data_IF_226172887889
#
_entry.id   IF_226172887889
#
_cell.length_a   1.000
_cell.length_b   1.000
_cell.length_c   1.000
_cell.angle_alpha   90.00
_cell.angle_beta   90.00
_cell.angle_gamma   90.00
#
_symmetry.space_group_name_H-M   'P 1'
#
loop_
_entity.id
_entity.type
_entity.pdbx_description
1 polymer ?
#
# COMPACT_ATOMS: atom_id res chain seq x y z
N UNK A 1 12.08 2.00 12.20
CA UNK A 1 10.83 2.41 12.63
C UNK A 1 9.88 1.08 11.77
N UNK A 2 9.34 0.80 12.58
CA UNK A 2 8.72 -0.58 12.30
C UNK A 2 7.55 0.03 11.06
N UNK A 3 7.83 -0.13 9.29
CA UNK A 3 7.14 0.33 8.14
C UNK A 3 5.55 0.21 9.25
N UNK A 4 4.64 0.70 9.26
CA UNK A 4 3.30 0.67 9.36
C UNK A 4 2.54 -0.52 8.38
N UNK A 5 3.07 -1.10 7.06
CA UNK A 5 3.02 -2.05 6.19
C UNK A 5 4.13 -3.16 6.62
N UNK A 6 4.38 -3.14 7.42
CA UNK A 6 5.87 -4.53 7.55
C UNK A 6 4.65 -5.62 8.16
N UNK A 7 4.54 -6.82 7.26
CA UNK A 7 4.13 -8.32 8.16
C UNK A 7 4.19 -8.74 6.85
N UNK A 8 3.99 -10.46 7.22
CA UNK A 8 3.58 -11.12 5.81
C UNK A 8 2.41 -11.02 5.09
N UNK A 9 2.30 -11.44 4.04
CA UNK A 9 1.05 -10.90 3.48
C UNK A 9 0.04 -11.26 4.19
N UNK A 10 -0.44 -12.27 4.55
CA UNK A 10 -1.67 -12.85 5.49
C UNK A 10 -1.40 -12.01 6.29
N UNK A 11 -0.77 -11.72 7.36
CA UNK A 11 -0.28 -10.64 8.76
C UNK A 11 -1.57 -9.65 8.57
N UNK A 12 -1.60 -8.91 7.05
CA UNK A 12 -1.85 -7.45 6.58
C UNK A 12 -3.61 -7.63 6.10
N UNK A 13 -3.69 -8.84 5.89
CA UNK A 13 -5.55 -8.96 5.98
C UNK A 13 -6.42 -8.94 7.38
N UNK A 14 -5.54 -9.38 8.02
CA UNK A 14 -6.26 -9.55 9.35
C UNK A 14 -6.22 -7.70 10.04
N UNK A 15 -5.46 -6.74 9.38
CA UNK A 15 -5.27 -5.57 9.74
C UNK A 15 -6.04 -4.60 8.99
N UNK A 16 -6.86 -4.65 8.01
CA UNK A 16 -7.33 -4.14 7.19
C UNK A 16 -8.50 -3.27 7.65
N UNK A 17 -8.93 -3.86 8.79
CA UNK A 17 -10.69 -3.90 9.39
C UNK A 17 -9.79 -2.83 10.86
N UNK A 18 -8.64 -2.81 11.14
CA UNK A 18 -8.01 -2.09 12.36
C UNK A 18 -8.18 -1.05 12.30
N UNK A 19 -8.89 0.14 13.46
CA UNK A 19 -9.11 1.79 13.33
C UNK A 19 -7.48 2.37 12.67
N UNK A 20 -6.16 1.77 13.21
CA UNK A 20 -5.54 1.99 12.70
C UNK A 20 -5.16 2.48 11.22
N UNK A 21 -5.33 1.61 10.01
CA UNK A 21 -5.63 1.18 8.63
C UNK A 21 -6.68 2.00 8.39
N UNK A 22 -7.88 2.35 8.85
CA UNK A 22 -8.55 2.82 8.14
C UNK A 22 -8.43 4.49 8.87
N UNK A 23 -7.68 4.81 9.59
CA UNK A 23 -7.53 6.50 9.45
C UNK A 23 -6.33 6.59 8.82
N UNK A 24 -4.91 5.59 8.49
CA UNK A 24 -4.15 5.90 7.69
C UNK A 24 -5.07 6.32 6.16
N UNK A 25 -5.83 5.45 5.79
CA UNK A 25 -6.79 5.42 4.46
C UNK A 25 -7.46 6.95 4.55
N UNK A 26 -7.54 6.99 5.18
CA UNK A 26 -8.99 8.38 5.82
C UNK A 26 -7.37 9.70 5.11
N UNK A 27 -6.46 9.75 5.76
CA UNK A 27 -5.29 10.52 5.96
C UNK A 27 -5.07 10.49 4.04
N UNK A 28 -4.73 9.53 3.55
CA UNK A 28 -4.15 9.47 2.70
C UNK A 28 -5.28 9.64 1.27
N UNK A 29 -6.30 9.18 1.58
CA UNK A 29 -6.99 9.11 0.05
C UNK A 29 -7.62 10.65 0.39
N UNK A 30 -8.28 11.59 1.57
CA UNK A 30 -8.71 12.97 1.91
C UNK A 30 -7.81 13.93 1.98
N UNK A 31 -6.95 13.97 3.05
CA UNK A 31 -6.31 15.05 3.45
C UNK A 31 -5.86 15.58 2.63
N UNK A 32 -5.40 15.64 1.64
CA UNK A 32 -4.49 16.37 0.63
C UNK A 32 -5.60 17.48 -0.26
N UNK A 33 -6.95 17.03 -0.39
CA UNK A 33 -7.92 17.67 -0.51
C UNK A 33 -8.63 18.82 0.22
N UNK A 34 -7.94 18.58 1.59
CA UNK A 34 -8.32 19.40 2.72
C UNK A 34 -7.29 19.75 3.21
N UNK A 35 -6.38 20.39 2.61
CA UNK A 35 -5.74 21.31 3.31
C UNK A 35 -4.21 20.31 3.61
N UNK A 36 -4.21 19.32 3.86
CA UNK A 36 -3.27 18.18 4.71
C UNK A 36 -3.74 17.94 6.43
N UNK A 37 -4.83 18.16 6.60
CA UNK A 37 -4.88 18.28 8.12
C UNK A 37 -6.91 17.83 8.34
N UNK A 38 -6.84 17.06 9.29
CA UNK A 38 -8.31 17.40 10.04
C UNK A 38 -8.17 17.67 11.12
N UNK A 39 -9.98 17.94 11.81
CA UNK A 39 -9.87 18.26 13.21
C UNK A 39 -10.26 17.29 13.94
N UNK A 40 -9.70 16.95 15.01
CA UNK A 40 -9.90 15.75 15.48
C UNK A 40 -11.26 14.98 15.64
N UNK A 41 -12.91 16.07 15.96
CA UNK A 41 -13.43 15.68 15.76
C UNK A 41 -13.72 15.07 14.21
N UNK A 42 -13.44 15.32 13.31
CA UNK A 42 -13.85 15.27 12.09
C UNK A 42 -13.42 13.73 11.74
N UNK A 43 -11.74 13.70 11.97
CA UNK A 43 -11.63 12.04 12.43
C UNK A 43 -12.36 11.17 12.91
N UNK A 44 -12.98 11.43 14.59
CA UNK A 44 -13.72 10.32 14.94
C UNK A 44 -14.36 10.14 14.04
N UNK A 45 -15.40 11.02 13.57
CA UNK A 45 -16.77 10.81 13.10
C UNK A 45 -16.90 10.33 12.08
N UNK A 46 -16.08 10.30 10.85
CA UNK A 46 -15.58 9.26 10.09
C UNK A 46 -15.03 8.10 10.56
N UNK A 47 -14.29 8.02 11.62
CA UNK A 47 -13.97 6.48 11.73
C UNK A 47 -15.23 6.21 12.81
N UNK A 48 -16.45 6.34 13.50
CA UNK A 48 -18.06 6.16 13.82
C UNK A 48 -18.91 5.94 12.46
N UNK A 49 -18.64 6.51 11.48
CA UNK A 49 -19.40 6.00 10.45
C UNK A 49 -18.72 4.73 9.65
N UNK A 50 -17.68 4.69 9.78
CA UNK A 50 -16.63 2.96 9.53
C UNK A 50 -16.86 2.11 10.93
N UNK A 51 -18.12 2.54 11.60
CA UNK A 51 -18.42 1.20 12.74
C UNK A 51 -17.18 1.21 13.66
N UNK A 52 -16.59 2.19 13.73
CA UNK A 52 -15.56 2.25 14.88
C UNK A 52 -15.74 3.45 15.91
N UNK A 53 -15.71 2.30 17.33
CA UNK A 53 -16.18 3.36 18.14
C UNK A 53 -15.13 4.00 18.25
N UNK A 54 -15.64 5.59 19.53
CA UNK A 54 -14.45 6.64 19.40
C UNK A 54 -13.30 6.41 20.19
N UNK A 55 -13.60 5.74 21.20
CA UNK A 55 -12.54 5.69 22.06
C UNK A 55 -11.79 4.91 21.75
N UNK A 56 -11.73 4.00 20.63
CA UNK A 56 -10.87 2.86 19.94
C UNK A 56 -10.20 4.14 18.55
N UNK A 57 -10.47 4.93 18.61
CA UNK A 57 -10.01 6.38 17.17
C UNK A 57 -8.70 7.34 18.06
N UNK A 58 -9.73 7.57 19.61
CA UNK A 58 -8.67 8.28 20.19
C UNK A 58 -7.72 7.66 20.40
N UNK A 59 -7.78 6.35 20.72
CA UNK A 59 -6.86 5.47 21.25
C UNK A 59 -5.62 5.48 19.99
N UNK A 60 -6.05 4.70 19.22
CA UNK A 60 -5.55 5.09 17.37
C UNK A 60 -4.85 6.43 16.85
N UNK A 61 -5.19 7.43 16.97
CA UNK A 61 -4.84 8.71 16.92
C UNK A 61 -3.49 9.05 18.15
N UNK A 62 -3.76 9.07 19.20
CA UNK A 62 -2.73 9.14 20.40
C UNK A 62 -1.60 8.52 19.71
N UNK A 63 -1.73 6.91 19.38
CA UNK A 63 -0.58 6.22 19.27
C UNK A 63 0.17 6.50 17.98
N UNK A 64 -0.85 6.98 16.91
CA UNK A 64 0.16 7.66 15.81
C UNK A 64 0.97 9.06 15.95
N UNK A 65 -0.03 9.59 17.12
CA UNK A 65 1.27 10.84 17.66
C UNK A 65 2.07 10.54 18.25
N UNK A 66 2.18 9.33 18.92
CA UNK A 66 3.54 9.17 20.26
C UNK A 66 4.60 8.57 19.46
N UNK A 67 4.06 8.12 17.84
CA UNK A 67 5.03 7.45 16.97
C UNK A 67 5.37 8.63 15.86
N UNK A 68 4.95 9.51 15.82
CA UNK A 68 5.78 10.79 15.28
C UNK A 68 5.27 10.51 13.69
N UNK A 69 3.45 9.99 13.28
CA UNK A 69 2.93 9.50 12.08
C UNK A 69 2.37 10.72 11.92
N UNK A 70 1.40 11.47 12.80
CA UNK A 70 0.85 12.26 12.73
C UNK A 70 1.71 13.32 13.89
N UNK A 71 1.05 14.44 13.38
CA UNK A 71 1.35 15.87 14.41
C UNK A 71 0.16 16.49 14.54
N UNK A 72 -0.10 17.02 15.60
CA UNK A 72 -0.73 17.60 16.06
C UNK A 72 -0.93 19.45 15.65
N UNK A 73 -1.74 19.70 14.95
CA UNK A 73 -1.89 21.46 14.09
C UNK A 73 -3.32 21.84 14.75
N UNK A 74 -3.15 22.70 14.83
CA UNK A 74 -3.89 23.82 15.37
C UNK A 74 -4.32 24.89 14.60
N UNK A 75 -5.66 24.68 13.20
CA UNK A 75 -6.28 25.68 12.62
C UNK A 75 -7.36 25.95 13.03
N UNK A 76 -7.58 27.69 12.63
CA UNK A 76 -8.54 28.41 13.04
C UNK A 76 -9.17 28.11 14.72
N UNK A 77 -8.76 28.04 15.52
CA UNK A 77 -9.04 27.71 16.84
C UNK A 77 -9.38 26.23 17.31
N UNK A 78 -9.11 25.35 16.13
CA UNK A 78 -9.46 24.19 16.20
C UNK A 78 -8.14 23.12 16.15
N UNK A 79 -7.72 22.67 17.59
CA UNK A 79 -7.12 21.06 17.16
C UNK A 79 -7.62 19.83 16.64
N UNK A 80 -6.18 19.51 15.63
CA UNK A 80 -6.41 18.38 14.80
C UNK A 80 -5.33 17.53 14.77
N UNK A 81 -5.34 16.95 13.46
CA UNK A 81 -3.93 16.31 12.88
C UNK A 81 -3.71 16.57 11.65
N UNK A 82 -2.38 16.50 11.46
CA UNK A 82 -1.87 16.05 9.94
C UNK A 82 -0.69 14.96 9.89
N UNK A 83 -0.14 14.58 8.86
CA UNK A 83 0.60 13.63 8.37
C UNK A 83 2.24 14.65 8.81
N UNK A 84 2.70 13.70 9.24
CA UNK A 84 3.97 14.57 9.91
C UNK A 84 4.87 15.00 8.73
N UNK A 85 5.66 15.93 8.57
CA UNK A 85 6.67 15.92 7.21
C UNK A 85 7.94 15.08 6.86
N UNK A 86 8.23 14.22 7.71
CA UNK A 86 8.82 12.97 7.80
C UNK A 86 8.40 12.01 7.12
N UNK A 87 7.25 11.59 7.21
CA UNK A 87 6.04 10.57 6.78
C UNK A 87 5.39 11.01 5.23
N UNK A 88 5.50 12.44 5.53
CA UNK A 88 4.72 12.74 4.32
C UNK A 88 5.22 11.83 2.47
N UNK A 89 6.29 11.96 2.46
CA UNK A 89 7.18 11.52 1.30
C UNK A 89 6.62 10.11 1.15
N UNK A 90 7.15 9.14 2.03
CA UNK A 90 6.51 7.96 2.39
C UNK A 90 5.05 7.56 2.05
N UNK A 91 3.85 8.51 2.52
CA UNK A 91 2.40 8.64 2.03
C UNK A 91 2.22 9.15 0.70
N UNK A 92 3.18 9.87 -0.10
CA UNK A 92 3.12 10.36 -1.66
C UNK A 92 3.52 8.90 -2.57
N UNK A 93 4.66 8.15 -2.01
CA UNK A 93 4.94 7.10 -2.62
C UNK A 93 4.10 6.48 -2.78
N UNK A 94 3.47 5.67 -1.69
CA UNK A 94 2.15 4.82 -1.12
C UNK A 94 1.69 4.55 -2.19
N UNK A 95 0.27 6.15 -1.77
CA UNK A 95 -0.83 6.58 -2.42
C UNK A 95 -0.68 6.32 -4.28
N UNK A 96 0.43 6.62 -4.65
CA UNK A 96 0.74 6.41 -5.68
C UNK A 96 0.64 5.37 -6.54
N UNK A 97 1.51 4.42 -5.69
CA UNK A 97 1.51 2.83 -5.63
C UNK A 97 -0.07 2.33 -5.74
N UNK A 98 -0.55 2.67 -5.08
CA UNK A 98 -2.08 1.98 -4.81
C UNK A 98 -2.92 2.50 -5.93
N UNK A 99 -2.78 3.74 -6.15
CA UNK A 99 -3.96 4.00 -7.23
C UNK A 99 -3.35 4.12 -8.83
N UNK A 100 -2.20 3.79 -9.31
CA UNK A 100 -1.19 3.48 -10.41
C UNK A 100 -2.33 2.42 -11.06
N UNK A 101 -2.57 2.89 -12.19
CA UNK A 101 -3.45 1.70 -13.22
C UNK A 101 -1.88 1.17 -13.58
N UNK A 102 -1.40 -0.18 -13.89
CA UNK A 102 -0.74 -0.87 -14.53
C UNK A 102 -1.25 -1.69 -15.72
N UNK A 103 -0.29 -1.71 -16.61
CA UNK A 103 -0.60 -2.38 -17.63
C UNK A 103 0.05 -3.64 -17.49
N UNK A 104 -0.65 -4.54 -18.08
CA UNK A 104 0.12 -6.11 -17.95
C UNK A 104 1.63 -6.41 -17.61
N UNK A 105 2.29 -6.61 -17.10
CA UNK A 105 3.73 -6.16 -17.42
C UNK A 105 4.08 -6.96 -18.42
N UNK A 106 5.37 -6.81 -19.01
CA UNK A 106 5.69 -7.58 -20.35
C UNK A 106 7.20 -7.89 -19.84
N UNK A 107 7.56 -8.87 -19.84
CA UNK A 107 8.69 -9.82 -19.73
C UNK A 107 9.98 -9.14 -20.35
N UNK A 108 10.17 -8.01 -20.00
CA UNK A 108 11.58 -7.25 -19.89
C UNK A 108 13.32 -7.50 -19.24
N UNK A 109 13.23 -8.68 -18.95
CA UNK A 109 13.79 -9.67 -18.37
C UNK A 109 13.72 -9.05 -16.87
N UNK A 110 15.33 -9.40 -15.76
CA UNK A 110 15.37 -8.94 -14.66
C UNK A 110 16.40 -7.62 -14.20
N UNK A 111 16.40 -7.45 -13.39
CA UNK A 111 17.53 -6.98 -12.98
C UNK A 111 17.83 -7.58 -11.32
N UNK A 112 19.15 -7.58 -11.28
CA UNK A 112 20.09 -8.25 -9.78
C UNK A 112 20.35 -7.04 -9.06
N UNK A 113 20.10 -6.81 -7.71
CA UNK A 113 20.70 -6.17 -6.84
C UNK A 113 21.81 -7.39 -6.30
N UNK A 114 23.09 -6.59 -6.51
CA UNK A 114 23.88 -7.29 -5.58
C UNK A 114 24.23 -6.46 -4.23
N UNK A 115 24.92 -6.89 -2.69
CA UNK A 115 25.32 -5.74 -1.81
C UNK A 115 26.01 -6.16 -1.39
N UNK A 116 27.10 -5.97 -0.61
CA UNK A 116 27.84 -6.04 0.37
C UNK A 116 27.99 -4.77 1.65
N UNK A 117 27.18 -5.26 2.58
CA UNK A 117 27.43 -3.98 3.42
C UNK A 117 28.51 -4.93 5.00
N UNK A 118 29.12 -4.10 5.63
CA UNK A 118 30.42 -4.42 6.20
C UNK A 118 29.55 -4.76 7.65
N UNK A 119 29.75 -6.04 8.15
CA UNK A 119 28.97 -6.92 9.60
C UNK A 119 28.75 -5.29 10.77
N UNK A 120 29.74 -4.24 10.85
CA UNK A 120 29.35 -3.66 11.83
C UNK A 120 28.04 -2.38 11.57
N UNK A 121 27.56 -2.96 10.13
CA UNK A 121 26.35 -2.00 9.56
C UNK A 121 25.46 -3.11 9.13
N UNK A 122 25.21 -3.91 10.46
CA UNK A 122 23.97 -4.73 10.64
C UNK A 122 22.56 -4.05 10.55
N UNK A 123 22.40 -2.90 11.07
CA UNK A 123 20.98 -2.63 11.16
C UNK A 123 20.91 -1.47 9.85
N UNK A 124 21.94 -0.87 9.26
CA UNK A 124 21.49 -0.59 7.23
C UNK A 124 21.45 -1.90 6.50
N UNK A 125 22.08 -3.02 6.72
CA UNK A 125 22.12 -4.21 5.83
C UNK A 125 20.48 -4.69 6.10
N UNK A 126 19.75 -4.94 7.20
CA UNK A 126 18.45 -5.21 7.52
C UNK A 126 17.42 -4.10 7.33
N UNK A 127 17.75 -2.68 7.03
CA UNK A 127 17.20 -1.87 6.88
C UNK A 127 16.56 -1.83 5.12
N UNK A 128 17.95 -2.13 4.55
CA UNK A 128 18.16 -2.50 2.58
C UNK A 128 17.15 -3.42 2.37
N UNK A 129 17.86 -4.62 3.49
CA UNK A 129 16.86 -6.05 2.61
C UNK A 129 15.00 -5.29 3.11
N UNK A 130 14.57 -5.18 3.78
CA UNK A 130 13.55 -4.68 4.84
C UNK A 130 12.43 -4.09 3.58
N UNK A 131 13.35 -2.77 2.82
CA UNK A 131 13.36 -1.81 2.00
C UNK A 131 13.57 -2.46 0.32
N UNK A 132 13.82 -2.98 -0.06
CA UNK A 132 14.21 -4.27 -1.09
C UNK A 132 12.79 -5.07 -1.35
N UNK A 133 12.45 -5.99 -0.14
CA UNK A 133 11.42 -6.73 -0.18
C UNK A 133 10.10 -5.68 -0.60
N UNK A 134 9.78 -4.75 0.11
CA UNK A 134 8.83 -3.32 0.20
C UNK A 134 9.06 -3.01 -1.64
N UNK A 135 9.83 -2.95 -2.25
CA UNK A 135 9.56 -2.37 -3.36
C UNK A 135 9.28 -3.60 -4.42
N UNK A 136 9.20 -4.90 -4.04
CA UNK A 136 9.01 -6.06 -5.26
C UNK A 136 10.14 -7.18 -4.91
N UNK A 137 11.23 -6.85 -4.61
CA UNK A 137 12.48 -7.56 -4.73
C UNK A 137 12.42 -8.97 -3.63
N UNK A 138 12.64 -10.34 -4.46
CA UNK A 138 13.03 -11.16 -4.24
C UNK A 138 14.70 -11.65 -3.58
N UNK A 139 15.13 -12.19 -2.52
CA UNK A 139 15.78 -12.90 -2.45
C UNK A 139 16.82 -13.76 -2.85
N UNK A 140 17.40 -14.21 -3.92
CA UNK A 140 17.95 -15.16 -4.63
C UNK A 140 18.75 -16.04 -3.64
N UNK A 141 20.12 -15.25 -2.96
CA UNK A 141 20.56 -15.85 -1.74
C UNK A 141 21.60 -15.12 -1.41
N UNK A 142 21.73 -15.23 -0.66
CA UNK A 142 22.90 -14.16 0.53
C UNK A 142 22.72 -12.68 -0.08
N UNK A 143 23.08 -12.21 -0.28
CA UNK A 143 23.21 -10.30 -0.92
C UNK A 143 22.92 -10.08 -1.89
N UNK A 144 22.21 -11.16 -3.05
CA UNK A 144 21.91 -11.16 -3.89
C UNK A 144 20.42 -11.26 -3.89
N UNK A 145 19.62 -9.65 -4.60
CA UNK A 145 18.37 -9.87 -5.04
C UNK A 145 17.58 -9.91 -6.17
N UNK A 146 16.58 -10.04 -6.63
CA UNK A 146 16.02 -9.77 -7.76
C UNK A 146 14.85 -9.33 -7.93
N UNK A 147 13.96 -8.80 -9.14
CA UNK A 147 13.25 -7.96 -9.38
C UNK A 147 12.71 -7.81 -10.98
N UNK A 148 11.56 -7.88 -11.48
CA UNK A 148 11.43 -7.47 -12.82
C UNK A 148 12.01 -6.23 -13.20
N UNK A 149 12.67 -6.00 -14.54
CA UNK A 149 13.38 -4.94 -15.02
C UNK A 149 12.79 -3.54 -14.85
N UNK A 150 11.31 -3.19 -14.75
CA UNK A 150 10.65 -2.29 -14.33
C UNK A 150 10.77 -1.64 -13.01
N UNK A 151 11.39 -2.34 -12.29
CA UNK A 151 11.83 -1.81 -10.64
C UNK A 151 13.20 -1.28 -10.57
N UNK A 152 13.88 -1.30 -11.76
CA UNK A 152 15.02 -0.38 -11.90
C UNK A 152 15.80 0.30 -11.15
N UNK A 153 14.31 1.96 -11.52
CA UNK A 153 14.60 3.17 -10.68
C UNK A 153 14.52 2.94 -9.17
N UNK A 154 13.32 2.12 -8.91
CA UNK A 154 12.91 1.84 -7.39
C UNK A 154 14.05 1.33 -6.44
N UNK A 155 15.33 0.76 -7.48
CA UNK A 155 16.29 0.00 -6.59
C UNK A 155 17.27 1.24 -6.35
N UNK A 156 17.92 1.98 -7.91
CA UNK A 156 18.39 3.35 -7.35
C UNK A 156 18.05 4.48 -6.70
N UNK A 157 16.86 4.44 -6.46
CA UNK A 157 16.47 5.31 -5.47
C UNK A 157 16.18 5.02 -4.36
N UNK A 158 16.54 4.12 -3.99
CA UNK A 158 16.21 3.18 -2.76
C UNK A 158 18.04 3.21 -2.09
N UNK A 159 18.65 3.07 -3.27
CA UNK A 159 20.05 3.49 -3.23
C UNK A 159 20.56 5.00 -2.43
N UNK A 160 20.34 5.69 -3.29
CA UNK A 160 20.23 6.87 -2.88
C UNK A 160 19.51 7.43 -1.76
N UNK A 161 18.46 6.86 -1.19
CA UNK A 161 17.79 7.19 0.13
C UNK A 161 18.29 7.03 1.07
N UNK A 162 19.16 5.62 0.82
CA UNK A 162 19.71 4.72 1.84
C UNK A 162 21.48 5.53 2.00
N UNK A 163 21.94 6.06 1.36
CA UNK A 163 23.29 6.44 1.18
C UNK A 163 24.05 4.78 0.85
N UNK A 164 23.69 4.41 0.04
CA UNK A 164 24.10 2.79 0.07
C UNK A 164 24.99 2.86 -1.05
N UNK A 165 24.87 3.56 -1.88
CA UNK A 165 25.35 3.26 -3.63
C UNK A 165 27.13 2.48 -3.33
N UNK A 166 27.91 3.46 -2.51
CA UNK A 166 28.89 2.52 -2.59
C UNK A 166 29.02 0.82 -2.14
N UNK A 167 28.25 0.36 -1.60
CA UNK A 167 27.55 -0.60 -1.13
C UNK A 167 27.35 -1.93 -2.37
N UNK A 168 26.76 -1.63 -3.27
CA UNK A 168 25.53 -1.92 -4.19
C UNK A 168 25.98 -2.03 -5.26
N UNK A 169 25.51 -2.80 -5.91
CA UNK A 169 26.04 -2.86 -7.69
C UNK A 169 24.34 -3.46 -8.28
N UNK A 170 24.41 -2.59 -9.24
CA UNK A 170 22.71 -3.08 -10.24
C UNK A 170 22.88 -3.66 -11.57
N UNK A 171 22.61 -4.87 -12.02
CA UNK A 171 22.50 -5.18 -13.41
C UNK A 171 21.50 -5.58 -13.86
N UNK A 172 21.88 -5.21 -14.96
CA UNK A 172 20.38 -6.45 -15.92
C UNK A 172 20.97 -7.80 -16.22
N UNK A 173 19.76 -8.77 -16.36
CA UNK A 173 20.25 -10.01 -16.29
C UNK A 173 18.97 -10.82 -17.20
N UNK A 174 19.46 -12.27 -17.59
CA UNK A 174 18.22 -12.63 -17.64
C UNK A 174 18.31 -14.13 -17.01
N UNK A 175 17.78 -15.13 -16.43
CA UNK A 175 17.49 -16.06 -16.17
C UNK A 175 17.33 -17.43 -17.26
N UNK A 176 19.21 -18.09 -17.09
CA UNK A 176 19.45 -18.98 -18.61
C UNK A 176 19.14 -20.43 -18.26
N UNK A 177 19.24 -21.26 -17.30
CA UNK A 177 19.47 -22.50 -17.00
C UNK A 177 19.03 -23.26 -15.78
N UNK A 178 19.12 -24.77 -15.86
CA UNK A 178 18.63 -25.41 -15.12
C UNK A 178 17.14 -25.89 -14.73
N UNK A 179 16.65 -24.91 -14.25
CA UNK A 179 15.19 -24.88 -14.07
C UNK A 179 14.12 -23.61 -14.58
N UNK A 180 13.22 -23.98 -15.23
CA UNK A 180 12.37 -23.34 -15.74
C UNK A 180 12.10 -21.84 -14.78
N UNK A 181 12.47 -21.09 -15.68
CA UNK A 181 12.12 -19.49 -15.17
C UNK A 181 10.85 -19.28 -14.48
N UNK A 182 9.34 -19.95 -14.72
CA UNK A 182 8.31 -19.74 -13.61
C UNK A 182 8.15 -20.70 -12.32
N UNK A 183 9.25 -21.72 -12.32
CA UNK A 183 9.25 -22.45 -11.33
C UNK A 183 9.77 -21.69 -10.33
N UNK A 184 11.25 -21.02 -10.40
CA UNK A 184 12.37 -20.52 -9.78
C UNK A 184 11.90 -19.23 -9.04
N UNK A 185 10.84 -18.65 -9.51
CA UNK A 185 9.99 -17.23 -10.05
C UNK A 185 8.74 -18.00 -8.08
N UNK A 186 8.43 -19.32 -8.09
CA UNK A 186 7.43 -19.39 -6.92
C UNK A 186 8.46 -19.86 -5.83
N UNK A 187 9.91 -20.25 -6.33
CA UNK A 187 10.74 -19.89 -4.97
C UNK A 187 11.22 -18.34 -4.41
N UNK A 188 11.57 -17.68 -5.10
CA UNK A 188 11.51 -16.17 -4.96
C UNK A 188 10.40 -15.76 -4.23
N UNK A 189 9.38 -15.39 -4.58
CA UNK A 189 8.10 -14.87 -4.16
C UNK A 189 7.24 -15.89 -3.46
N UNK A 190 6.20 -15.11 -2.69
CA UNK A 190 5.52 -16.19 -1.96
C UNK A 190 3.79 -15.64 -2.80
N UNK A 191 3.81 -16.79 -3.94
CA UNK A 191 3.05 -15.86 -4.43
C UNK A 191 1.59 -16.26 -4.29
N UNK A 192 1.88 -17.70 -3.61
CA UNK A 192 0.68 -17.90 -2.86
C UNK A 192 -0.19 -17.24 -1.67
N UNK A 193 0.85 -16.68 -0.97
CA UNK A 193 0.68 -15.18 -0.33
C UNK A 193 -0.43 -13.98 -0.81
N UNK A 194 0.49 -13.55 -2.32
CA UNK A 194 0.09 -12.66 -2.69
C UNK A 194 -1.44 -12.65 -3.44
N UNK A 195 -1.76 -14.32 -3.73
CA UNK A 195 -2.81 -14.47 -4.19
C UNK A 195 -4.03 -14.52 -3.22
N UNK A 196 -3.86 -14.71 -2.02
CA UNK A 196 -4.42 -15.15 -0.90
C UNK A 196 -4.69 -13.24 -0.60
N UNK A 197 -4.11 -12.11 -0.76
CA UNK A 197 -4.22 -11.25 -0.15
C UNK A 197 -5.82 -10.58 -1.41
N UNK A 198 -5.18 -10.71 -2.83
CA UNK A 198 -6.25 -10.31 -3.75
C UNK A 198 -7.51 -11.46 -3.25
N UNK A 199 -7.15 -12.61 -3.02
CA UNK A 199 -8.55 -13.37 -2.37
C UNK A 199 -9.30 -12.56 -1.79
N UNK A 200 -8.65 -12.35 -0.11
CA UNK A 200 -9.12 -11.26 0.62
C UNK A 200 -9.62 -10.22 0.36
N UNK A 201 -9.09 -9.37 -0.78
CA UNK A 201 -9.52 -7.93 -1.65
C UNK A 201 -10.85 -8.32 -1.96
N UNK A 202 -11.06 -9.78 -2.95
CA UNK A 202 -11.71 -10.08 -3.88
C UNK A 202 -13.60 -10.50 -3.15
N UNK A 203 -13.08 -11.08 -1.92
CA UNK A 203 -13.85 -11.21 -0.99
C UNK A 203 -15.07 -9.78 -0.31
N UNK A 204 -14.18 -9.12 -0.19
CA UNK A 204 -15.09 -7.67 0.40
C UNK A 204 -15.34 -6.73 -0.43
N UNK A 205 -14.69 -7.02 -2.17
CA UNK A 205 -15.12 -6.30 -2.51
C UNK A 205 -16.74 -6.49 -3.85
N UNK A 206 -16.59 -7.97 -3.57
CA UNK A 206 -17.27 -8.52 -4.47
C UNK A 206 -19.09 -7.87 -4.18
N UNK A 207 -19.60 -8.04 -2.51
CA UNK A 207 -20.56 -7.28 -1.89
C UNK A 207 -20.54 -5.90 -2.79
N UNK A 208 -19.81 -4.69 -2.47
CA UNK A 208 -19.83 -3.51 -2.86
C UNK A 208 -20.04 -3.37 -4.34
N UNK A 209 -19.80 -4.27 -4.98
CA UNK A 209 -19.46 -3.74 -6.39
C UNK A 209 -21.19 -4.48 -6.98
N UNK A 210 -21.32 -5.80 -6.26
CA UNK A 210 -22.98 -5.90 -6.40
C UNK A 210 -24.05 -4.99 -5.98
N UNK A 211 -23.56 -4.03 -5.39
CA UNK A 211 -24.68 -3.21 -4.89
C UNK A 211 -24.51 -1.79 -5.78
N UNK A 212 -23.60 -1.84 -5.84
CA UNK A 212 -23.21 -0.39 -6.94
C UNK A 212 -23.07 -0.52 -8.46
N UNK A 213 -23.42 -2.11 -8.72
CA UNK A 213 -22.97 -1.96 -10.59
C UNK A 213 -24.71 -1.37 -10.57
N UNK A 214 -25.65 -1.62 -10.49
CA UNK A 214 -27.55 -1.91 -10.07
C UNK A 214 -27.52 0.02 -10.36
N UNK A 215 -26.90 0.86 -9.80
CA UNK A 215 -27.10 2.12 -9.51
C UNK A 215 -26.39 2.87 -10.59
N UNK A 216 -27.27 4.20 -11.14
CA UNK A 216 -26.15 4.57 -12.16
C UNK A 216 -25.78 5.92 -11.57
N UNK A 217 -26.22 6.36 -10.40
CA UNK A 217 -26.34 7.74 -9.71
C UNK A 217 -25.88 7.49 -8.52
N UNK A 218 -24.98 8.09 -7.85
CA UNK A 218 -24.66 7.75 -6.36
C UNK A 218 -25.04 8.89 -5.24
N UNK A 219 -26.31 8.39 -4.61
CA UNK A 219 -26.95 9.53 -4.19
C UNK A 219 -26.74 9.95 -2.93
N UNK A 220 -26.28 8.22 -2.21
CA UNK A 220 -25.75 7.97 -0.70
C UNK A 220 -24.74 8.26 -0.63
N UNK A 221 -23.76 9.31 -0.25
CA UNK A 221 -22.63 9.87 -0.51
C UNK A 221 -22.28 9.05 1.14
N UNK A 222 -22.70 9.00 2.03
CA UNK A 222 -22.14 8.25 3.55
C UNK A 222 -22.27 6.92 2.80
N UNK A 223 -22.85 6.16 2.41
CA UNK A 223 -22.76 4.71 2.19
C UNK A 223 -21.09 5.04 1.21
N UNK A 224 -21.67 5.83 0.40
CA UNK A 224 -20.10 5.59 -0.82
C UNK A 224 -18.65 5.75 -0.34
N UNK A 225 -18.79 6.77 1.02
CA UNK A 225 -17.74 7.03 1.68
C UNK A 225 -16.52 5.65 2.69
N UNK A 226 -17.87 4.79 3.32
CA UNK A 226 -18.22 3.42 3.98
C UNK A 226 -17.57 2.47 3.42
N UNK A 227 -17.97 2.35 2.13
CA UNK A 227 -18.12 1.42 1.09
C UNK A 227 -16.31 1.36 0.53
N UNK A 228 -16.26 3.34 -0.21
CA UNK A 228 -14.98 3.24 -0.79
C UNK A 228 -13.55 3.25 0.29
N UNK A 229 -13.91 3.45 1.55
CA UNK A 229 -12.80 3.90 2.34
C UNK A 229 -12.24 1.79 2.80
N UNK A 230 -13.46 1.20 3.14
CA UNK A 230 -13.39 -0.27 3.53
C UNK A 230 -12.31 -0.51 2.13
N UNK A 231 -13.09 -0.36 0.74
CA UNK A 231 -12.16 -1.11 -0.37
C UNK A 231 -10.89 -1.36 -0.53
N UNK A 232 -10.90 0.43 -0.32
CA UNK A 232 -9.41 1.01 -0.59
C UNK A 232 -8.15 0.82 1.18
N UNK A 233 -8.93 0.50 2.07
CA UNK A 233 -8.08 0.16 3.20
C UNK A 233 -7.75 -1.25 3.20
N UNK A 234 -8.65 -2.34 2.32
CA UNK A 234 -8.05 -3.51 2.48
C UNK A 234 -7.41 -3.93 0.86
N UNK A 235 -7.54 -3.10 -0.36
CA UNK A 235 -6.93 -2.96 -1.34
C UNK A 235 -5.40 -2.48 -1.30
N UNK A 236 -4.88 -1.56 -0.45
CA UNK A 236 -3.83 -0.84 0.14
C UNK A 236 -2.80 -2.19 -0.05
N UNK A 237 -2.78 -2.72 0.99
CA UNK A 237 -1.80 -4.07 1.13
C UNK A 237 -1.39 -4.79 -0.39
N UNK A 238 -1.93 -5.22 -1.75
CA UNK A 238 -2.26 -5.87 -2.84
C UNK A 238 -0.56 -5.19 -3.25
N UNK A 239 -0.49 -3.79 -3.68
CA UNK A 239 0.64 -2.92 -4.84
C UNK A 239 1.80 -3.67 -4.04
N UNK A 240 1.83 -3.38 -2.63
CA UNK A 240 3.07 -3.63 -1.95
C UNK A 240 3.90 -5.01 -2.06
N UNK A 241 3.06 -5.75 -2.06
CA UNK A 241 3.52 -7.66 -1.87
C UNK A 241 3.88 -7.54 -3.47
N UNK A 242 2.87 -6.81 -4.54
CA UNK A 242 2.86 -7.52 -6.05
C UNK A 242 3.93 -7.23 -6.34
N UNK A 243 5.30 -7.95 -7.28
CA UNK A 243 5.93 -7.15 -7.76
C UNK A 243 6.24 -6.86 -9.15
N UNK A 244 4.86 -7.17 -9.40
CA UNK A 244 4.30 -7.01 -11.07
C UNK A 244 5.57 -7.91 -12.10
N UNK A 245 4.97 -9.28 -11.66
CA UNK A 245 5.87 -10.29 -12.41
C UNK A 245 4.88 -10.50 -13.70
N UNK A 246 5.69 -10.41 -14.94
CA UNK A 246 4.68 -11.21 -16.08
C UNK A 246 4.16 -12.74 -16.35
N UNK A 247 2.99 -12.14 -16.83
CA UNK A 247 1.83 -13.16 -17.33
C UNK A 247 2.29 -14.62 -17.02
N UNK A 248 3.39 -15.08 -17.71
CA UNK A 248 4.28 -16.10 -17.88
C UNK A 248 4.62 -16.65 -16.74
N UNK A 249 5.16 -15.89 -15.91
CA UNK A 249 5.96 -16.32 -14.59
C UNK A 249 4.51 -16.33 -12.92
N UNK A 250 3.44 -15.45 -13.64
CA UNK A 250 2.41 -16.11 -12.56
C UNK A 250 1.59 -17.36 -13.14
N UNK A 251 0.62 -18.12 -11.71
CA UNK A 251 -0.05 -18.92 -11.43
C UNK A 251 -0.96 -18.89 -12.31
N UNK A 252 -2.01 -19.85 -13.23
CA UNK A 252 -3.17 -19.83 -14.48
C UNK A 252 -4.19 -19.38 -13.46
N UNK A 253 -4.44 -19.13 -12.65
CA UNK A 253 -5.52 -19.04 -11.47
C UNK A 253 -5.17 -17.97 -10.78
N UNK A 254 -4.19 -16.97 -11.16
CA UNK A 254 -3.71 -15.31 -10.79
C UNK A 254 -4.60 -14.58 -10.54
N UNK A 255 -5.42 -14.38 -9.46
CA UNK A 255 -6.45 -13.53 -8.86
C UNK A 255 -6.13 -12.19 -9.11
N UNK A 256 -4.67 -11.40 -9.15
CA UNK A 256 -4.23 -10.07 -9.33
C UNK A 256 -5.03 -9.31 -10.28
N UNK A 257 -4.89 -9.81 -11.70
CA UNK A 257 -5.65 -8.54 -12.63
C UNK A 257 -7.01 -8.48 -12.41
N UNK A 258 -8.16 -9.41 -12.03
CA UNK A 258 -9.83 -9.24 -12.03
C UNK A 258 -9.78 -8.29 -10.75
N UNK A 259 -8.97 -8.59 -9.30
CA UNK A 259 -8.72 -7.89 -8.09
C UNK A 259 -8.56 -6.52 -8.38
N UNK A 260 -7.49 -6.03 -9.68
CA UNK A 260 -7.07 -4.21 -9.71
C UNK A 260 -8.04 -3.85 -10.45
N UNK A 261 -8.75 -4.84 -11.83
CA UNK A 261 -9.99 -4.47 -12.54
C UNK A 261 -11.15 -3.75 -11.26
N UNK A 262 -11.42 -5.14 -10.71
CA UNK A 262 -12.47 -4.81 -9.83
C UNK A 262 -12.31 -3.84 -9.23
N UNK A 263 -10.83 -3.30 -8.11
CA UNK A 263 -10.80 -2.33 -8.00
C UNK A 263 -11.05 -0.92 -8.29
N UNK A 264 -10.12 -0.79 -9.88
CA UNK A 264 -10.70 0.42 -10.44
C UNK A 264 -12.12 0.55 -10.59
N UNK A 265 -12.69 -0.16 -11.44
CA UNK A 265 -14.10 -0.13 -10.79
C UNK A 265 -15.03 0.76 -9.89
N UNK A 266 -14.56 0.08 -8.87
CA UNK A 266 -15.51 0.60 -7.36
C UNK A 266 -14.72 2.39 -7.52
N UNK A 267 -13.59 2.14 -7.57
CA UNK A 267 -12.67 3.46 -7.47
C UNK A 267 -13.20 4.96 -7.98
N UNK A 268 -13.56 4.81 -9.49
CA UNK A 268 -13.85 5.64 -10.27
C UNK A 268 -15.13 6.04 -10.12
N UNK A 269 -15.97 4.78 -9.50
CA UNK A 269 -17.21 5.46 -8.98
C UNK A 269 -17.87 5.63 -8.16
N UNK A 270 -17.04 5.73 -7.28
CA UNK A 270 -17.55 5.53 -5.31
C UNK A 270 -15.99 7.24 -4.90
N UNK A 271 -15.05 7.14 -5.56
CA UNK A 271 -13.81 7.89 -5.09
C UNK A 271 -14.30 9.33 -5.31
N UNK A 272 -15.04 9.99 -6.01
CA UNK A 272 -15.71 11.27 -5.81
C UNK A 272 -16.62 11.65 -5.07
N UNK A 273 -17.62 10.83 -4.78
CA UNK A 273 -19.09 11.16 -3.79
C UNK A 273 -18.53 10.69 -2.42
N UNK A 274 -17.39 9.62 -2.32
CA UNK A 274 -16.67 9.20 -0.84
C UNK A 274 -15.89 10.95 -0.48
N UNK A 275 -15.22 11.53 -1.08
CA UNK A 275 -14.82 12.82 -1.17
C UNK A 275 -15.79 14.00 -0.83
N UNK A 276 -17.07 14.00 -1.33
CA UNK A 276 -17.50 15.18 -1.13
C UNK A 276 -18.43 14.98 0.43
N UNK A 277 -18.77 13.31 0.54
CA UNK A 277 -18.99 12.78 2.22
C UNK A 277 -18.06 13.43 3.84
N UNK A 278 -16.55 13.23 2.92
CA UNK A 278 -15.40 13.56 3.98
C UNK A 278 -15.96 15.57 4.21
N UNK A 279 -15.89 16.07 2.97
CA UNK A 279 -15.95 17.57 2.94
C UNK A 279 -17.34 18.42 4.06
N UNK A 280 -18.33 17.57 3.79
CA UNK A 280 -19.25 18.09 3.92
C UNK A 280 -19.15 17.35 6.20
N UNK A 281 -18.69 16.69 5.85
CA UNK A 281 -18.32 16.62 7.39
C UNK A 281 -17.25 16.98 8.02
N UNK A 282 -16.21 17.67 7.25
CA UNK A 282 -15.10 18.43 7.62
C UNK A 282 -15.35 20.05 7.93
N UNK A 283 -16.53 20.79 7.11
CA UNK A 283 -17.32 21.81 7.20
C UNK A 283 -17.87 21.90 8.36
N UNK A 284 -18.33 21.09 9.45
CA UNK A 284 -19.40 21.03 10.25
C UNK A 284 -18.48 21.51 11.95
#
# INVERSE_FOLDING_TARGET
MDSIFSGEARDLVDRSARPQSLIITIFAAYSRSHGGWFSANTIIQLCTELDVAEDAARSALARFKRRGILISKKQNGVIGYAISPEMRKSFDQGDARVLQRRDSPTNEGWILVAFSIPEKMRALRYQLRSRLTRIGFAQVTGGLWIAPRQLSSDAISLAKSLKVEKYMNIFSAEHIAFTPTPSVVQEWWDLDGIQEVYNSFSRTAKPVIKYWSTRNIVTDSAKAFRDYTTILTNWRHAPYFDPGLPEEFLPKSWAGYQATENFFKVHDKLAGPALNFVFNIAKK
#
